data_IF_901751923691
#
_entry.id   IF_901751923691
#
_cell.length_a   1.000
_cell.length_b   1.000
_cell.length_c   1.000
_cell.angle_alpha   90.00
_cell.angle_beta   90.00
_cell.angle_gamma   90.00
#
_symmetry.space_group_name_H-M   'P 1'
#
loop_
_entity.id
_entity.type
_entity.pdbx_description
1 polymer ?
#
# COMPACT_ATOMS: atom_id res chain seq x y z
N UNK A 1 6.93 6.07 -6.78
CA UNK A 1 8.07 6.03 -7.25
C UNK A 1 8.80 6.14 -5.53
N UNK A 2 7.28 6.45 -4.33
CA UNK A 2 7.73 6.02 -3.31
C UNK A 2 8.57 4.64 -3.31
N UNK A 3 8.62 3.36 -3.36
CA UNK A 3 9.76 2.61 -3.25
C UNK A 3 10.80 2.68 -3.29
N UNK A 4 11.08 3.32 -4.59
CA UNK A 4 12.88 3.60 -4.75
C UNK A 4 13.12 4.74 -4.26
N UNK A 5 13.02 5.40 -3.55
CA UNK A 5 12.84 6.07 -2.60
C UNK A 5 13.03 6.22 -1.38
N UNK A 6 12.41 5.15 -1.26
CA UNK A 6 12.17 4.57 0.62
C UNK A 6 13.34 3.52 0.67
N UNK A 7 13.50 2.82 -0.40
CA UNK A 7 14.70 1.58 -0.47
C UNK A 7 16.04 2.34 -0.36
N UNK A 8 16.16 3.32 -1.39
CA UNK A 8 17.27 4.58 -1.39
C UNK A 8 17.33 5.44 0.33
N UNK A 9 16.58 5.99 0.87
CA UNK A 9 16.62 6.42 2.29
C UNK A 9 16.48 5.34 3.35
N UNK A 10 16.28 4.24 3.19
CA UNK A 10 16.85 2.94 3.79
C UNK A 10 18.32 2.45 3.88
N UNK A 11 18.79 1.75 2.54
CA UNK A 11 20.50 2.18 2.10
C UNK A 11 21.07 3.54 2.81
N UNK A 12 20.76 4.45 3.30
CA UNK A 12 21.04 5.55 3.75
C UNK A 12 21.48 6.60 2.82
N UNK A 13 20.75 6.92 1.93
CA UNK A 13 20.76 7.79 0.78
C UNK A 13 20.43 9.20 1.77
N UNK A 14 21.32 10.49 1.23
CA UNK A 14 21.23 11.09 2.25
C UNK A 14 20.25 12.57 1.43
N UNK A 15 19.46 12.05 0.22
CA UNK A 15 19.07 13.08 -0.48
C UNK A 15 18.49 12.29 -2.23
N UNK A 16 17.31 12.81 -2.33
CA UNK A 16 16.75 12.23 -3.73
C UNK A 16 16.82 13.37 -5.09
N UNK A 17 16.36 13.27 -6.01
CA UNK A 17 16.86 14.22 -7.74
C UNK A 17 16.64 13.50 -8.66
N UNK A 18 15.16 13.97 -8.99
CA UNK A 18 14.88 13.80 -10.22
C UNK A 18 15.60 14.07 -11.80
N UNK A 19 15.56 12.45 -12.47
CA UNK A 19 16.72 12.84 -13.84
C UNK A 19 16.25 14.27 -14.68
N UNK A 20 15.09 14.62 -14.72
CA UNK A 20 14.92 16.46 -15.29
C UNK A 20 15.38 16.93 -14.44
N UNK A 21 15.75 17.41 -13.20
CA UNK A 21 16.50 18.40 -12.79
C UNK A 21 17.49 18.22 -12.34
N UNK A 22 18.02 16.73 -12.96
CA UNK A 22 19.93 16.68 -12.38
C UNK A 22 20.33 18.10 -13.03
N UNK A 23 20.35 18.15 -14.13
CA UNK A 23 21.22 19.39 -14.87
C UNK A 23 21.36 21.10 -13.72
N UNK A 24 20.11 20.82 -12.70
CA UNK A 24 20.53 22.33 -12.29
C UNK A 24 20.19 21.69 -10.86
N UNK A 25 19.81 21.02 -9.96
CA UNK A 25 19.86 20.56 -8.67
C UNK A 25 20.96 19.88 -8.37
N UNK A 26 21.34 19.43 -8.76
CA UNK A 26 23.04 18.38 -8.71
C UNK A 26 24.22 18.77 -7.82
N UNK A 27 24.71 19.73 -8.24
CA UNK A 27 25.44 20.89 -7.25
C UNK A 27 24.98 21.20 -6.37
N UNK A 28 23.81 21.51 -5.99
CA UNK A 28 23.07 22.21 -4.98
C UNK A 28 22.81 21.19 -3.65
N UNK A 29 22.36 19.57 -4.29
CA UNK A 29 22.34 18.49 -3.57
C UNK A 29 23.44 18.30 -3.01
N UNK A 30 24.52 17.98 -3.73
CA UNK A 30 26.18 17.49 -2.79
C UNK A 30 26.16 18.75 -1.70
N UNK A 31 26.12 19.87 -2.68
CA UNK A 31 26.71 20.48 -1.03
C UNK A 31 25.59 20.90 -0.35
N UNK A 32 24.22 20.91 -0.17
CA UNK A 32 23.39 20.16 1.15
C UNK A 32 23.89 19.04 1.98
N UNK A 33 23.51 18.14 1.06
CA UNK A 33 24.42 16.74 1.89
C UNK A 33 25.88 16.92 2.62
N UNK A 34 26.46 17.61 1.68
CA UNK A 34 27.86 17.95 2.49
C UNK A 34 27.88 18.60 3.89
N UNK A 35 27.07 19.74 4.20
CA UNK A 35 26.50 20.11 5.59
C UNK A 35 25.58 19.55 6.31
N UNK A 36 25.33 17.61 5.56
CA UNK A 36 24.43 17.20 6.88
C UNK A 36 23.43 17.49 6.62
N UNK A 37 22.11 18.03 5.68
CA UNK A 37 21.15 18.79 5.28
C UNK A 37 20.70 17.63 4.28
N UNK A 38 19.40 17.19 4.36
CA UNK A 38 18.82 16.46 3.31
C UNK A 38 17.98 17.18 2.10
N UNK A 39 18.78 16.46 1.15
CA UNK A 39 18.03 17.01 0.01
C UNK A 39 17.34 16.85 -1.22
N UNK A 40 15.99 17.72 -1.71
CA UNK A 40 15.33 17.10 -2.39
C UNK A 40 14.48 17.95 -2.99
N UNK A 41 14.51 17.88 -4.67
CA UNK A 41 13.74 18.83 -6.04
C UNK A 41 12.06 18.53 -5.30
N UNK A 42 11.98 19.84 -5.55
CA UNK A 42 10.70 20.40 -5.31
C UNK A 42 9.43 19.53 -6.19
N UNK A 43 10.00 19.37 -7.65
CA UNK A 43 9.29 18.84 -8.41
C UNK A 43 8.64 17.19 -7.45
N UNK A 44 10.25 16.67 -6.72
CA UNK A 44 10.00 15.08 -6.16
C UNK A 44 9.18 15.34 -5.14
N UNK A 45 8.91 16.14 -4.08
CA UNK A 45 8.11 16.39 -3.12
C UNK A 45 6.89 16.49 -3.67
N UNK A 46 6.20 17.42 -4.84
CA UNK A 46 5.32 17.11 -5.40
C UNK A 46 4.44 15.81 -5.78
N UNK A 47 5.47 14.90 -6.45
CA UNK A 47 5.40 13.91 -6.74
C UNK A 47 5.17 12.83 -6.03
N UNK A 48 5.57 12.98 -4.79
CA UNK A 48 5.49 12.32 -3.25
C UNK A 48 4.04 12.84 -2.63
N UNK A 49 3.71 13.85 -2.37
CA UNK A 49 2.87 14.26 -2.01
C UNK A 49 1.94 13.69 -2.69
N UNK A 50 1.74 13.85 -4.13
CA UNK A 50 0.52 13.03 -4.78
C UNK A 50 0.66 11.22 -4.74
N UNK A 51 1.83 10.95 -4.80
CA UNK A 51 1.69 9.85 -4.72
C UNK A 51 0.93 9.31 -3.19
N UNK A 52 1.61 9.83 -2.32
CA UNK A 52 1.10 9.70 -0.93
C UNK A 52 -0.19 10.22 -0.75
N UNK A 53 -0.82 11.06 -1.21
CA UNK A 53 -2.81 11.22 -1.44
C UNK A 53 -3.74 10.61 -2.06
N UNK A 54 -2.62 9.54 -3.20
CA UNK A 54 -3.31 8.93 -4.18
C UNK A 54 -2.67 7.36 -2.85
N UNK A 55 -2.57 7.03 -2.08
CA UNK A 55 -2.47 6.06 -1.44
C UNK A 55 -3.31 6.31 0.21
N UNK A 56 -3.32 7.46 -0.12
CA UNK A 56 -4.61 7.85 0.99
C UNK A 56 -5.77 7.15 1.40
N UNK A 57 -5.94 7.29 -0.68
CA UNK A 57 -7.23 6.75 -1.12
C UNK A 57 -7.60 5.64 -1.11
N UNK A 58 -6.65 4.53 -0.50
CA UNK A 58 -6.61 3.08 -0.29
C UNK A 58 -6.89 2.45 0.87
N UNK A 59 -7.11 3.23 2.14
CA UNK A 59 -7.32 3.15 3.42
C UNK A 59 -9.00 2.64 3.31
N UNK A 60 -9.20 1.19 3.89
CA UNK A 60 -10.71 1.27 4.10
C UNK A 60 -11.02 2.57 4.70
N UNK A 61 -12.70 3.01 4.41
CA UNK A 61 -13.01 4.33 4.93
C UNK A 61 -13.52 3.80 6.87
N UNK A 62 -13.71 2.50 6.81
CA UNK A 62 -13.93 2.03 8.50
C UNK A 62 -12.36 1.08 8.28
N UNK A 63 -12.00 0.91 9.94
CA UNK A 63 -10.84 -0.03 9.51
C UNK A 63 -11.68 -1.37 9.61
N UNK A 64 -10.98 -2.54 8.99
CA UNK A 64 -11.58 -3.75 9.70
C UNK A 64 -11.23 -4.59 10.57
N UNK A 65 -12.15 -5.02 10.57
CA UNK A 65 -12.07 -5.85 12.21
C UNK A 65 -11.40 -7.34 12.01
N UNK A 66 -11.03 -7.64 13.36
CA UNK A 66 -9.95 -8.75 13.25
C UNK A 66 -10.70 -10.24 12.13
N UNK A 67 -12.32 -10.37 12.44
CA UNK A 67 -12.48 -11.46 11.56
C UNK A 67 -12.49 -11.21 10.41
N UNK A 68 -13.06 -9.95 9.87
CA UNK A 68 -12.96 -9.43 8.32
C UNK A 68 -11.36 -9.64 7.96
N UNK A 69 -10.41 -9.37 8.87
CA UNK A 69 -9.08 -9.69 8.46
C UNK A 69 -8.47 -11.21 7.96
N UNK A 70 -9.05 -11.96 8.53
CA UNK A 70 -9.18 -13.24 8.56
C UNK A 70 -9.90 -13.55 7.40
N UNK A 71 -10.83 -13.12 6.92
CA UNK A 71 -11.79 -13.62 5.55
C UNK A 71 -10.82 -13.20 4.47
N UNK A 72 -10.63 -12.11 4.57
CA UNK A 72 -9.68 -10.92 3.37
C UNK A 72 -8.40 -12.47 2.98
N UNK A 73 -8.00 -12.59 4.51
CA UNK A 73 -6.83 -13.72 4.06
C UNK A 73 -6.70 -14.81 3.14
N UNK A 74 -7.97 -15.49 4.08
CA UNK A 74 -8.13 -16.38 3.16
C UNK A 74 -8.61 -16.50 1.89
N UNK A 75 -9.64 -15.51 1.40
CA UNK A 75 -10.25 -14.92 0.41
C UNK A 75 -9.03 -15.05 -0.63
N UNK A 76 -7.83 -13.91 -0.33
CA UNK A 76 -6.51 -13.76 -0.90
C UNK A 76 -5.91 -15.05 -1.14
N UNK A 77 -5.50 -16.00 -0.18
CA UNK A 77 -5.03 -17.19 -0.22
C UNK A 77 -5.94 -18.40 -1.26
N UNK A 78 -6.64 -18.10 -1.77
CA UNK A 78 -7.95 -18.99 -2.57
C UNK A 78 -8.93 -19.64 -2.22
N UNK A 79 -9.14 -19.43 -0.85
CA UNK A 79 -10.21 -20.04 -0.45
C UNK A 79 -12.01 -19.94 -0.88
N UNK A 80 -12.54 -20.76 -1.03
CA UNK A 80 -14.09 -20.76 -1.24
C UNK A 80 -14.78 -20.40 -0.02
N UNK A 81 -15.90 -19.18 -0.01
CA UNK A 81 -16.60 -19.86 0.82
C UNK A 81 -16.88 -21.18 2.17
N UNK A 82 -17.27 -21.86 1.49
CA UNK A 82 -17.16 -23.11 2.23
C UNK A 82 -16.02 -23.45 2.96
N UNK A 83 -14.76 -23.53 2.39
CA UNK A 83 -13.82 -23.78 3.14
C UNK A 83 -13.10 -22.63 4.28
N UNK A 84 -13.47 -21.36 3.94
CA UNK A 84 -13.41 -20.70 4.97
C UNK A 84 -14.40 -20.34 5.90
N UNK A 85 -15.66 -21.38 5.85
CA UNK A 85 -16.47 -21.54 6.86
C UNK A 85 -16.16 -22.81 7.61
N UNK A 86 -15.34 -23.62 6.96
CA UNK A 86 -14.97 -24.90 7.38
C UNK A 86 -13.52 -24.31 8.73
N UNK A 87 -13.10 -23.55 8.21
CA UNK A 87 -11.74 -23.00 8.17
C UNK A 87 -12.01 -22.24 9.71
N UNK A 88 -12.76 -21.65 9.98
CA UNK A 88 -13.14 -20.28 10.83
C UNK A 88 -14.42 -21.18 12.01
N UNK A 89 -15.33 -21.63 11.67
CA UNK A 89 -16.31 -22.90 12.07
C UNK A 89 -17.67 -21.69 11.97
N UNK A 90 -17.53 -21.14 10.86
CA UNK A 90 -18.91 -20.43 10.39
C UNK A 90 -19.60 -21.23 9.10
N UNK A 91 -20.69 -20.95 8.96
CA UNK A 91 -21.70 -21.23 8.02
C UNK A 91 -21.29 -20.69 6.98
N UNK A 92 -21.65 -20.93 5.61
CA UNK A 92 -21.17 -20.20 4.26
C UNK A 92 -21.84 -18.87 4.29
N UNK A 93 -23.11 -18.85 4.93
CA UNK A 93 -23.73 -17.55 4.48
C UNK A 93 -23.26 -16.82 5.71
N UNK A 94 -22.35 -16.80 6.40
CA UNK A 94 -22.02 -16.07 7.60
C UNK A 94 -20.79 -15.20 6.82
N UNK A 95 -20.06 -15.81 5.94
CA UNK A 95 -18.75 -16.01 5.65
C UNK A 95 -19.66 -14.91 4.00
N UNK A 96 -20.49 -15.32 3.59
CA UNK A 96 -20.81 -14.54 2.66
C UNK A 96 -21.27 -12.88 2.94
N UNK A 97 -22.09 -12.90 4.03
CA UNK A 97 -22.56 -11.63 4.86
C UNK A 97 -20.96 -10.99 5.19
N UNK A 98 -19.79 -11.84 5.89
CA UNK A 98 -18.40 -10.83 5.75
C UNK A 98 -17.93 -10.04 4.50
N UNK A 99 -17.95 -10.68 3.90
CA UNK A 99 -17.35 -10.54 2.27
C UNK A 99 -18.10 -9.48 1.94
N UNK A 100 -19.53 -9.52 1.66
CA UNK A 100 -20.56 -8.21 1.61
C UNK A 100 -19.65 -7.09 2.18
N UNK A 101 -19.88 -6.98 3.49
CA UNK A 101 -19.30 -6.09 4.30
C UNK A 101 -17.84 -5.51 4.08
N UNK A 102 -16.46 -6.33 4.21
CA UNK A 102 -15.40 -6.32 3.29
C UNK A 102 -15.59 -5.30 2.21
N UNK A 103 -16.11 -6.00 1.28
CA UNK A 103 -15.54 -5.20 -0.54
C UNK A 103 -17.12 -3.85 0.42
N UNK A 104 -18.10 -3.71 0.82
CA UNK A 104 -18.16 -2.50 1.01
C UNK A 104 -17.88 -1.54 1.66
N UNK A 105 -17.16 -1.63 2.49
CA UNK A 105 -15.86 -0.92 3.50
C UNK A 105 -14.73 -0.73 2.41
N UNK A 106 -14.37 -1.14 2.10
CA UNK A 106 -12.94 -1.45 0.97
C UNK A 106 -13.04 -0.38 -0.46
N UNK A 107 -14.80 -0.68 -0.81
CA UNK A 107 -15.20 0.13 -2.13
C UNK A 107 -14.96 -0.73 -3.43
N UNK A 108 -14.61 -2.32 -2.51
CA UNK A 108 -13.88 -2.62 -3.90
C UNK A 108 -15.79 -3.55 -4.26
N UNK A 109 -15.48 -3.80 -5.91
CA UNK A 109 -16.67 -4.64 -6.73
C UNK A 109 -16.25 -5.82 -7.29
N UNK A 110 -15.28 -6.59 -6.54
CA UNK A 110 -14.71 -7.76 -7.14
C UNK A 110 -13.89 -8.60 -6.12
N UNK A 111 -13.81 -9.81 -6.30
CA UNK A 111 -12.73 -10.54 -5.82
C UNK A 111 -10.95 -10.38 -6.37
N UNK A 112 -11.29 -10.26 -7.15
CA UNK A 112 -9.69 -9.57 -7.85
C UNK A 112 -9.25 -8.09 -7.66
N UNK A 113 -10.15 -7.54 -7.07
CA UNK A 113 -9.70 -6.04 -5.95
C UNK A 113 -8.94 -6.44 -4.77
N UNK A 114 -10.07 -7.49 -4.01
CA UNK A 114 -9.53 -7.89 -2.63
C UNK A 114 -8.57 -8.55 -2.92
N UNK A 115 -8.00 -9.42 -3.69
CA UNK A 115 -6.72 -10.06 -3.65
C UNK A 115 -5.57 -9.50 -3.69
N UNK A 116 -5.65 -8.04 -4.91
CA UNK A 116 -4.80 -6.76 -4.88
C UNK A 116 -4.10 -6.22 -4.00
N UNK A 117 -5.40 -5.78 -3.25
CA UNK A 117 -5.47 -4.81 -2.07
C UNK A 117 -4.79 -5.86 -0.97
N UNK A 118 -5.23 -7.63 -0.56
CA UNK A 118 -4.14 -8.20 0.00
C UNK A 118 -2.83 -8.15 0.12
N UNK A 119 -2.34 -7.95 -0.99
CA UNK A 119 -1.31 -8.50 -1.85
C UNK A 119 -0.43 -6.68 -1.48
N UNK A 120 -0.93 -5.66 -1.88
CA UNK A 120 -0.51 -4.27 -1.75
C UNK A 120 -0.20 -4.14 0.27
N UNK A 121 -1.08 -5.00 0.87
CA UNK A 121 -1.25 -4.67 2.33
C UNK A 121 -0.10 -5.36 2.90
N UNK A 122 0.91 -6.43 2.03
CA UNK A 122 1.41 -7.34 2.68
C UNK A 122 0.76 -8.85 3.63
N UNK A 123 -0.62 -8.85 3.43
CA UNK A 123 -1.66 -9.87 4.06
C UNK A 123 -0.91 -10.73 2.90
N UNK A 124 -0.53 -11.13 2.51
CA UNK A 124 0.14 -12.93 1.37
C UNK A 124 0.76 -12.02 0.52
N UNK A 125 1.95 -13.13 -0.11
CA UNK A 125 2.91 -13.04 -0.63
C UNK A 125 2.24 -13.15 -2.35
N UNK A 126 2.90 -12.75 -3.22
CA UNK A 126 2.27 -12.52 -4.68
C UNK A 126 3.17 -13.79 -5.46
#
# INVERSE_FOLDING_TARGET
MMRKLFEALQAGAAGYILKQEADTALVEAVRAVWRGEPFMTNAAEQSLLREWMEDDSSGPVEPLTLREREVLKLIAEAHTNKQIGETLHLSEKTIESHRANLMRKLEMRDRVELVRYAIRRGLIEA
#
